data_IF_403600055093
#
_entry.id   IF_403600055093
#
_cell.length_a   1.000
_cell.length_b   1.000
_cell.length_c   1.000
_cell.angle_alpha   90.00
_cell.angle_beta   90.00
_cell.angle_gamma   90.00
#
_symmetry.space_group_name_H-M   'P 1'
#
loop_
_entity.id
_entity.type
_entity.pdbx_description
1 polymer ?
#
# COMPACT_ATOMS: atom_id res chain seq x y z
N UNK A 1 -14.77 20.31 -9.57
CA UNK A 1 -13.43 20.29 -8.75
C UNK A 1 -13.30 18.43 -9.28
N UNK A 2 -12.34 18.38 -10.36
CA UNK A 2 -12.08 17.11 -10.14
C UNK A 2 -11.04 16.54 -9.64
N UNK A 3 -11.59 15.67 -8.24
CA UNK A 3 -10.94 15.17 -7.69
C UNK A 3 -10.29 14.39 -8.53
N UNK A 4 -8.43 14.37 -8.76
CA UNK A 4 -7.48 13.63 -8.85
C UNK A 4 -7.48 12.82 -8.04
N UNK A 5 -7.90 11.53 -8.30
CA UNK A 5 -7.08 10.14 -8.04
C UNK A 5 -6.16 9.59 -8.10
N UNK A 6 -5.33 9.38 -6.94
CA UNK A 6 -4.31 8.65 -7.52
C UNK A 6 -4.43 6.79 -7.29
N UNK A 7 -4.41 5.99 -8.70
CA UNK A 7 -5.05 4.76 -8.43
C UNK A 7 -3.74 3.87 -8.49
N UNK A 8 -2.95 3.50 -7.54
CA UNK A 8 -2.33 2.32 -7.11
C UNK A 8 -2.37 1.37 -8.15
N UNK A 9 -3.81 1.08 -7.88
CA UNK A 9 -3.91 -0.97 -9.01
C UNK A 9 -3.75 -0.59 -9.65
N UNK A 10 -4.26 0.81 -10.69
CA UNK A 10 -4.02 1.07 -11.90
C UNK A 10 -2.34 1.32 -12.57
N UNK A 11 -1.50 1.65 -11.72
CA UNK A 11 -0.58 2.01 -12.05
C UNK A 11 0.53 0.53 -11.70
N UNK A 12 0.15 -0.26 -10.69
CA UNK A 12 0.55 -1.37 -10.67
C UNK A 12 0.33 -2.49 -11.76
N UNK A 13 -0.92 -2.77 -12.08
CA UNK A 13 -1.30 -3.54 -13.19
C UNK A 13 -0.71 -3.10 -14.43
N UNK A 14 -0.35 -1.61 -15.06
CA UNK A 14 0.43 -1.46 -16.03
C UNK A 14 2.13 -1.77 -15.83
N UNK A 15 2.44 -1.75 -14.50
CA UNK A 15 3.83 -2.61 -14.21
C UNK A 15 3.79 -4.11 -14.45
N UNK A 16 2.70 -4.85 -14.07
CA UNK A 16 2.37 -6.37 -13.94
C UNK A 16 2.51 -6.70 -15.47
N UNK A 17 1.68 -5.79 -16.41
CA UNK A 17 1.52 -5.97 -17.47
C UNK A 17 2.24 -6.18 -18.48
N UNK A 18 3.54 -4.88 -17.70
CA UNK A 18 4.78 -4.70 -19.08
C UNK A 18 5.99 -5.49 -18.29
N UNK A 19 6.31 -6.21 -17.14
CA UNK A 19 7.29 -6.87 -16.60
C UNK A 19 6.77 -8.35 -17.15
N UNK A 20 5.35 -8.89 -17.33
CA UNK A 20 4.59 -10.24 -17.49
C UNK A 20 4.65 -10.58 -15.71
N UNK A 21 4.34 -9.96 -15.02
CA UNK A 21 4.06 -10.45 -13.61
C UNK A 21 2.73 -11.05 -13.53
N UNK A 22 2.52 -11.67 -12.56
CA UNK A 22 1.31 -11.83 -12.15
C UNK A 22 1.21 -12.52 -10.67
N UNK A 23 -0.04 -12.81 -10.36
CA UNK A 23 0.00 -13.66 -8.94
C UNK A 23 -0.88 -14.85 -9.23
N UNK A 24 0.23 -15.90 -8.23
CA UNK A 24 -0.34 -17.42 -8.15
C UNK A 24 -0.16 -18.06 -6.91
N UNK A 25 -1.57 -18.40 -6.28
CA UNK A 25 -0.96 -18.80 -4.95
C UNK A 25 -1.11 -20.57 -4.79
N UNK A 26 -0.96 -21.20 -6.09
CA UNK A 26 -1.26 -22.85 -6.50
C UNK A 26 -0.33 -23.17 -8.08
N UNK A 27 -0.31 -24.04 -8.22
CA UNK A 27 0.48 -24.83 -9.43
C UNK A 27 -0.62 -24.46 -10.65
N UNK A 28 -2.04 -24.58 -10.40
CA UNK A 28 -2.71 -24.40 -11.67
C UNK A 28 -2.78 -23.03 -11.74
N UNK A 29 -3.06 -21.62 -10.97
CA UNK A 29 -3.09 -20.51 -11.26
C UNK A 29 -2.12 -19.93 -12.13
N UNK A 30 -0.68 -21.05 -12.10
CA UNK A 30 0.60 -20.75 -12.63
C UNK A 30 0.63 -21.03 -13.92
N UNK A 31 0.06 -22.22 -14.00
CA UNK A 31 0.11 -23.19 -15.70
C UNK A 31 -1.13 -22.66 -16.53
N UNK A 32 -2.09 -21.95 -15.46
CA UNK A 32 -3.40 -20.71 -16.46
C UNK A 32 -2.30 -19.18 -17.45
N UNK A 33 -1.36 -18.82 -16.46
CA UNK A 33 -1.16 -17.43 -16.94
C UNK A 33 -0.03 -17.48 -17.27
N UNK A 34 0.82 -18.46 -16.94
CA UNK A 34 2.46 -18.58 -17.71
C UNK A 34 2.40 -19.00 -19.33
N UNK A 35 3.30 -18.09 -20.07
CA UNK A 35 3.92 -18.49 -21.35
C UNK A 35 4.82 -19.26 -21.33
N UNK A 36 4.62 -20.40 -22.57
CA UNK A 36 5.34 -21.58 -23.02
C UNK A 36 7.29 -20.78 -23.15
N UNK A 37 7.87 -21.51 -22.97
CA UNK A 37 9.35 -21.27 -23.13
C UNK A 37 10.07 -20.04 -22.03
N UNK A 38 9.30 -19.50 -21.83
CA UNK A 38 9.63 -18.38 -20.22
C UNK A 38 9.74 -18.97 -19.18
N UNK A 39 10.78 -18.71 -18.45
CA UNK A 39 11.06 -19.15 -17.42
C UNK A 39 10.36 -17.94 -15.76
N UNK A 40 9.96 -18.69 -14.85
CA UNK A 40 9.87 -17.81 -14.08
C UNK A 40 10.56 -17.77 -12.58
N UNK A 41 10.19 -16.68 -11.91
CA UNK A 41 10.70 -17.10 -10.15
C UNK A 41 9.36 -16.33 -9.61
N UNK A 42 9.76 -16.84 -8.17
CA UNK A 42 8.46 -16.33 -7.41
C UNK A 42 9.22 -15.27 -6.83
N UNK A 43 8.14 -13.77 -6.19
CA UNK A 43 9.16 -12.96 -5.76
C UNK A 43 8.75 -12.25 -4.11
N UNK A 44 8.05 -13.37 -3.67
CA UNK A 44 7.15 -13.58 -2.74
C UNK A 44 5.86 -13.38 -2.76
N UNK A 45 5.15 -13.33 -1.76
CA UNK A 45 3.83 -13.04 -1.59
C UNK A 45 2.97 -13.63 -2.95
N UNK A 46 2.69 -14.33 -2.88
CA UNK A 46 2.05 -15.08 -4.49
C UNK A 46 2.81 -14.21 -5.79
N UNK A 47 3.39 -13.84 -5.74
CA UNK A 47 4.06 -12.48 -7.08
C UNK A 47 5.24 -13.56 -7.59
N UNK A 48 4.70 -13.40 -9.29
CA UNK A 48 5.81 -14.27 -10.08
C UNK A 48 6.02 -14.14 -11.20
N UNK A 49 7.04 -13.22 -11.38
CA UNK A 49 7.34 -13.05 -12.81
C UNK A 49 8.45 -13.48 -13.45
N UNK A 50 8.50 -13.71 -15.01
CA UNK A 50 9.73 -13.83 -15.67
C UNK A 50 11.15 -13.46 -14.67
N UNK A 51 12.17 -14.33 -15.06
CA UNK A 51 13.47 -14.34 -14.49
C UNK A 51 14.07 -12.88 -14.95
N UNK A 52 14.74 -11.93 -13.90
CA UNK A 52 15.34 -10.99 -13.96
C UNK A 52 14.58 -9.41 -14.45
N UNK A 53 13.15 -9.74 -14.16
CA UNK A 53 11.92 -8.90 -13.88
C UNK A 53 12.80 -7.48 -13.00
N UNK A 54 13.42 -6.13 -13.05
CA UNK A 54 12.89 -5.55 -12.06
C UNK A 54 12.08 -4.53 -11.99
N UNK A 55 10.94 -5.32 -10.89
CA UNK A 55 9.73 -4.62 -10.87
C UNK A 55 9.46 -4.06 -9.90
N UNK A 56 10.64 -4.14 -8.36
CA UNK A 56 10.44 -3.90 -7.31
C UNK A 56 10.85 -1.88 -7.41
N UNK A 57 11.61 -1.74 -8.77
CA UNK A 57 12.27 -0.37 -8.80
C UNK A 57 10.85 0.89 -8.95
N UNK A 58 10.03 -0.07 -10.05
CA UNK A 58 8.72 0.71 -10.48
C UNK A 58 8.06 0.73 -9.57
N UNK A 59 7.38 -0.35 -8.68
CA UNK A 59 6.66 -0.76 -7.39
C UNK A 59 7.17 0.40 -6.06
N UNK A 60 8.44 0.52 -6.11
CA UNK A 60 8.68 1.69 -5.42
C UNK A 60 8.48 3.22 -6.06
N UNK A 61 8.85 3.46 -7.00
CA UNK A 61 8.35 4.64 -7.73
C UNK A 61 6.77 5.08 -7.39
N UNK A 62 6.09 4.02 -8.01
CA UNK A 62 4.67 4.26 -7.68
C UNK A 62 4.21 4.62 -6.05
N UNK A 63 4.80 4.30 -5.05
CA UNK A 63 4.94 3.74 -4.02
C UNK A 63 5.22 6.05 -3.52
N UNK A 64 6.35 6.14 -3.94
CA UNK A 64 6.89 7.20 -3.41
C UNK A 64 5.56 8.66 -4.44
N UNK A 65 5.05 8.33 -5.84
CA UNK A 65 4.05 9.14 -6.30
C UNK A 65 2.70 9.24 -5.16
N UNK A 66 2.67 8.21 -5.56
CA UNK A 66 1.46 8.04 -3.91
C UNK A 66 1.52 8.89 -2.94
N UNK A 67 2.89 8.92 -1.93
CA UNK A 67 3.06 9.22 -1.24
C UNK A 67 2.61 11.11 -1.43
N UNK A 68 3.90 11.63 -2.58
CA UNK A 68 3.88 12.87 -2.92
C UNK A 68 2.54 13.72 -3.45
N UNK A 69 1.09 12.55 -4.23
CA UNK A 69 0.65 12.75 -4.53
C UNK A 69 -0.45 13.05 -3.00
N UNK A 70 -0.65 12.03 -2.10
CA UNK A 70 -1.19 12.67 -0.53
C UNK A 70 -0.92 13.41 -0.01
N UNK A 71 0.79 14.07 0.00
CA UNK A 71 0.73 15.00 0.99
C UNK A 71 0.18 16.13 0.26
N UNK A 72 0.48 16.44 -1.36
CA UNK A 72 0.36 17.42 -1.98
C UNK A 72 -1.54 17.85 -1.70
N UNK A 73 -2.40 16.81 -1.38
CA UNK A 73 -3.76 16.82 -1.80
C UNK A 73 -4.85 16.63 -0.22
N UNK A 74 -4.25 16.21 0.93
CA UNK A 74 -4.70 15.37 1.65
C UNK A 74 -4.40 16.60 3.00
N UNK A 75 -4.71 16.51 4.24
CA UNK A 75 -4.11 16.96 5.16
C UNK A 75 -3.54 16.13 5.99
N UNK A 76 -2.51 16.26 7.07
CA UNK A 76 -1.76 15.38 7.68
C UNK A 76 -2.84 14.69 8.57
N UNK A 77 -3.69 15.27 9.08
CA UNK A 77 -4.41 14.42 9.98
C UNK A 77 -5.72 13.17 9.21
N UNK A 78 -5.77 13.54 8.06
CA UNK A 78 -6.32 12.52 6.94
C UNK A 78 -5.29 11.24 6.50
N UNK A 79 -4.52 11.55 6.40
CA UNK A 79 -3.21 10.44 6.22
C UNK A 79 -2.70 9.81 7.54
N UNK A 80 -2.55 10.68 8.55
CA UNK A 80 -2.55 10.06 9.92
C UNK A 80 -4.04 9.26 10.26
N UNK A 81 -5.17 9.49 9.88
CA UNK A 81 -6.27 8.77 10.50
C UNK A 81 -6.65 7.44 9.74
N UNK A 82 -6.15 7.44 8.39
CA UNK A 82 -6.14 6.74 7.24
C UNK A 82 -5.14 5.70 7.93
N UNK A 83 -4.32 5.32 8.02
CA UNK A 83 -3.38 4.98 8.36
C UNK A 83 -3.08 3.92 9.74
N UNK A 84 -3.99 5.07 10.93
CA UNK A 84 -4.63 4.60 12.06
C UNK A 84 -5.58 3.34 11.70
N UNK A 85 -6.58 3.91 11.62
CA UNK A 85 -7.35 2.89 10.70
C UNK A 85 -7.19 1.51 9.52
N UNK A 86 -5.89 1.51 8.89
CA UNK A 86 -5.54 0.58 8.22
C UNK A 86 -4.97 -0.32 9.04
N UNK A 87 -4.66 -0.41 9.95
CA UNK A 87 -3.58 -0.71 10.90
C UNK A 87 -4.08 -1.12 12.21
N UNK A 88 -5.44 -0.77 12.01
CA UNK A 88 -6.77 -1.07 12.71
C UNK A 88 -6.09 -0.64 14.74
N UNK A 89 -5.31 0.75 14.92
CA UNK A 89 -4.73 0.52 15.56
C UNK A 89 -5.59 0.80 17.31
N UNK A 90 -6.88 1.10 16.67
CA UNK A 90 -8.52 1.82 17.99
C UNK A 90 -8.58 0.04 18.22
N UNK A 91 -8.54 -0.82 17.97
CA UNK A 91 -8.56 -2.35 17.87
C UNK A 91 -7.59 -2.57 18.86
N UNK A 92 -6.18 -2.95 18.14
CA UNK A 92 -5.34 -4.22 18.68
C UNK A 92 -4.57 -2.92 19.50
N UNK A 93 -4.57 -1.11 19.96
CA UNK A 93 -4.16 -0.40 20.75
C UNK A 93 -2.56 -0.73 20.61
N UNK A 94 -1.96 -0.88 19.18
CA UNK A 94 -0.90 -1.01 19.10
C UNK A 94 -0.70 -0.15 17.22
N UNK A 95 0.03 0.96 17.40
CA UNK A 95 0.67 1.70 16.60
C UNK A 95 1.70 1.83 15.62
N UNK A 96 2.31 0.58 15.86
CA UNK A 96 4.24 0.70 15.65
C UNK A 96 4.44 0.30 14.29
N UNK A 97 3.16 -0.57 13.70
CA UNK A 97 3.13 -0.88 11.92
C UNK A 97 2.20 0.96 11.63
N UNK A 98 1.66 1.21 11.78
CA UNK A 98 1.28 2.57 11.34
C UNK A 98 2.27 3.61 11.62
N UNK A 99 3.16 3.56 12.28
CA UNK A 99 4.23 4.75 12.80
C UNK A 99 5.41 4.10 11.92
N UNK A 100 5.71 3.21 11.56
CA UNK A 100 6.60 2.70 10.16
C UNK A 100 6.31 2.93 9.01
N UNK A 101 5.34 2.51 8.65
CA UNK A 101 4.75 3.24 7.34
C UNK A 101 4.45 4.35 6.91
N UNK A 102 3.94 5.18 8.22
CA UNK A 102 4.12 6.43 8.17
C UNK A 102 5.51 7.77 8.37
N UNK A 103 6.67 6.85 8.32
CA UNK A 103 8.14 7.52 8.34
C UNK A 103 8.34 8.01 6.82
N UNK A 104 8.00 7.24 5.70
CA UNK A 104 8.05 8.01 4.57
C UNK A 104 7.40 8.96 4.16
N UNK A 105 6.84 9.39 5.07
CA UNK A 105 5.83 10.59 4.91
C UNK A 105 6.35 12.00 5.93
N UNK A 106 7.11 11.31 6.31
CA UNK A 106 8.03 12.31 7.04
C UNK A 106 7.59 12.33 8.37
N UNK A 107 5.92 11.59 8.40
CA UNK A 107 5.43 11.74 9.72
C UNK A 107 6.13 11.39 10.89
N UNK A 108 5.89 11.82 12.36
CA UNK A 108 7.09 10.37 12.93
C UNK A 108 5.49 10.28 14.36
N UNK A 109 6.26 9.38 15.37
CA UNK A 109 5.24 9.00 16.58
C UNK A 109 4.81 10.21 16.90
N UNK A 110 5.13 11.63 17.31
CA UNK A 110 4.80 12.74 18.51
C UNK A 110 3.67 13.58 17.52
N UNK A 111 3.59 13.36 16.07
CA UNK A 111 2.63 14.04 15.39
C UNK A 111 1.59 13.20 15.33
N UNK A 112 1.40 11.94 15.11
CA UNK A 112 0.52 10.37 15.35
C UNK A 112 -0.20 10.55 17.01
N UNK A 113 0.58 10.62 17.92
CA UNK A 113 -0.18 10.81 19.33
C UNK A 113 -0.81 12.38 19.48
N UNK A 114 -0.44 13.33 18.91
CA UNK A 114 -1.44 14.27 19.05
C UNK A 114 -2.52 13.95 18.57
N UNK A 115 -2.77 13.59 17.21
CA UNK A 115 -4.00 13.07 16.47
C UNK A 115 -4.82 12.01 17.39
N UNK A 116 -4.19 11.17 18.12
CA UNK A 116 -4.83 9.97 18.83
C UNK A 116 -5.89 10.27 19.75
N UNK A 117 -5.95 11.34 20.17
CA UNK A 117 -7.10 11.28 21.18
C UNK A 117 -8.84 11.72 20.34
N UNK A 118 -8.44 12.77 19.30
CA UNK A 118 -9.41 13.06 18.76
C UNK A 118 -10.11 11.69 17.40
N UNK A 119 -9.08 10.66 17.18
CA UNK A 119 -9.34 9.79 16.44
C UNK A 119 -9.66 8.89 17.02
N UNK A 120 -9.92 8.33 18.58
CA UNK A 120 -9.70 7.59 19.28
C UNK A 120 -11.11 8.08 19.44
N UNK A 121 -11.74 9.04 19.96
CA UNK A 121 -12.81 9.59 19.71
C UNK A 121 -14.06 9.56 18.93
N UNK A 122 -13.27 9.73 17.38
CA UNK A 122 -14.39 10.03 15.96
C UNK A 122 -14.45 7.94 15.80
N UNK A 123 -13.58 6.93 16.27
CA UNK A 123 -14.01 5.91 16.71
C UNK A 123 -15.24 5.29 17.33
N UNK A 124 -15.08 5.95 18.56
CA UNK A 124 -16.04 5.08 19.36
C UNK A 124 -17.26 6.56 18.87
N UNK A 125 -17.75 7.37 18.48
CA UNK A 125 -18.80 8.40 18.01
C UNK A 125 -19.20 7.57 16.85
N UNK A 126 -18.19 6.77 16.16
CA UNK A 126 -19.14 5.73 14.98
C UNK A 126 -19.20 4.33 14.98
N UNK A 127 -18.69 4.12 16.19
CA UNK A 127 -18.81 2.24 16.88
C UNK A 127 -17.59 1.30 15.16
N UNK A 128 -16.34 1.47 15.58
CA UNK A 128 -15.80 1.36 14.73
C UNK A 128 -14.38 0.23 15.84
N UNK A 129 -15.23 -0.31 16.75
CA UNK A 129 -14.71 -1.47 18.14
C UNK A 129 -14.91 -2.78 17.26
#
# INVERSE_FOLDING_TARGET
>A
MIVKNFSVETAQAAVFDKYGAFFAFSNNQFNEQKKEGVIYEGLASGMVAPVGADIFKELEKIQQEKIAFELANNSLKIIIWDSLANYECQITSNCDDAVEALEQYGINREMIAKEWPAYFQHCVENDYF
#
